data_IF_283258527497
#
_entry.id   IF_283258527497
#
_cell.length_a   1.000
_cell.length_b   1.000
_cell.length_c   1.000
_cell.angle_alpha   90.00
_cell.angle_beta   90.00
_cell.angle_gamma   90.00
#
_symmetry.space_group_name_H-M   'P 1'
#
loop_
_entity.id
_entity.type
_entity.pdbx_description
1 polymer ?
#
# COMPACT_ATOMS: atom_id res chain seq x y z
N UNK A 1 -10.78 13.20 -1.93
CA UNK A 1 -11.66 14.21 -1.64
C UNK A 1 -13.29 14.14 -1.26
N UNK A 2 -13.55 14.17 -2.78
CA UNK A 2 -15.18 13.88 -2.61
C UNK A 2 -15.65 12.70 -1.25
N UNK A 3 -15.04 11.51 -1.28
CA UNK A 3 -15.12 10.34 -0.82
C UNK A 3 -15.52 10.40 0.61
N UNK A 4 -14.20 10.95 0.89
CA UNK A 4 -14.15 11.04 2.90
C UNK A 4 -14.96 11.67 3.06
N UNK A 5 -15.85 12.45 3.01
CA UNK A 5 -17.12 13.02 3.96
C UNK A 5 -18.22 11.91 3.87
N UNK A 6 -18.75 11.79 3.06
CA UNK A 6 -19.72 10.38 2.94
C UNK A 6 -19.04 8.83 3.84
N UNK A 7 -18.18 9.22 3.59
CA UNK A 7 -17.14 7.28 4.38
C UNK A 7 -17.57 7.58 5.90
N UNK A 8 -17.09 9.10 6.40
CA UNK A 8 -17.45 9.43 7.71
C UNK A 8 -18.79 9.67 8.31
N UNK A 9 -19.70 9.94 7.62
CA UNK A 9 -20.88 9.94 7.75
C UNK A 9 -21.46 8.36 7.63
N UNK A 10 -21.60 7.73 6.68
CA UNK A 10 -21.58 6.33 7.10
C UNK A 10 -21.10 5.25 8.11
N UNK A 11 -19.51 6.06 8.34
CA UNK A 11 -19.12 5.23 9.66
C UNK A 11 -19.65 5.73 11.31
N UNK A 12 -20.74 7.11 10.93
CA UNK A 12 -21.30 7.62 11.77
C UNK A 12 -22.67 6.70 12.14
N UNK A 13 -23.53 6.84 11.53
CA UNK A 13 -25.00 5.92 10.99
C UNK A 13 -24.58 4.64 11.26
N UNK A 14 -23.24 3.73 11.01
CA UNK A 14 -23.02 2.54 10.96
C UNK A 14 -22.21 2.34 12.37
N UNK A 15 -22.03 3.27 13.77
CA UNK A 15 -21.39 3.04 14.54
C UNK A 15 -20.11 2.35 14.70
N UNK A 16 -19.17 2.42 13.22
CA UNK A 16 -17.80 2.17 12.86
C UNK A 16 -16.79 2.75 13.00
N UNK A 17 -16.89 2.83 14.78
CA UNK A 17 -16.19 4.19 15.42
C UNK A 17 -14.77 3.71 16.36
N UNK A 18 -14.03 4.21 16.44
CA UNK A 18 -12.82 3.25 17.32
C UNK A 18 -13.05 3.80 18.54
N UNK A 19 -12.79 3.26 19.95
CA UNK A 19 -12.89 3.49 21.14
C UNK A 19 -11.68 3.39 21.51
N UNK A 20 -11.48 5.10 22.02
CA UNK A 20 -10.21 5.26 22.79
C UNK A 20 -9.45 3.75 23.53
N UNK A 21 -8.13 3.41 23.17
CA UNK A 21 -7.27 2.56 23.94
C UNK A 21 -5.87 3.39 24.97
N UNK A 22 -5.75 2.68 25.37
CA UNK A 22 -4.30 3.08 26.41
C UNK A 22 -2.80 3.44 25.10
N UNK A 23 -2.92 3.13 23.96
CA UNK A 23 -2.29 3.05 22.48
C UNK A 23 -2.75 4.52 21.89
N UNK A 24 -3.45 5.26 21.81
CA UNK A 24 -4.14 6.36 21.21
C UNK A 24 -4.17 7.64 21.64
N UNK A 25 -3.51 8.87 21.26
CA UNK A 25 -3.26 9.62 21.64
C UNK A 25 -4.69 10.95 21.78
N UNK A 26 -5.54 10.18 21.02
CA UNK A 26 -7.16 10.81 21.09
C UNK A 26 -8.31 10.32 22.13
N UNK A 27 -8.54 11.61 22.51
CA UNK A 27 -10.24 10.85 22.79
C UNK A 27 -11.24 11.08 22.25
N UNK A 28 -10.98 11.16 21.06
CA UNK A 28 -13.02 10.92 20.61
C UNK A 28 -12.80 9.81 18.99
N UNK A 29 -14.23 9.44 19.14
CA UNK A 29 -14.41 8.06 18.44
C UNK A 29 -14.08 8.79 16.77
N UNK A 30 -13.11 8.16 16.27
CA UNK A 30 -12.75 8.22 15.05
C UNK A 30 -12.92 7.37 13.67
N UNK A 31 -13.02 7.40 13.27
CA UNK A 31 -13.73 5.96 11.91
C UNK A 31 -12.24 5.88 11.26
N UNK A 32 -11.89 4.06 11.56
CA UNK A 32 -10.73 3.43 10.61
C UNK A 32 -11.44 2.84 9.02
N UNK A 33 -11.83 4.24 8.30
CA UNK A 33 -12.28 3.83 6.97
C UNK A 33 -11.75 4.62 6.25
N UNK A 34 -10.83 5.75 6.20
CA UNK A 34 -10.02 6.30 5.55
C UNK A 34 -9.24 5.86 4.07
N UNK A 35 -8.50 4.64 4.64
CA UNK A 35 -8.04 4.04 3.43
C UNK A 35 -9.26 3.41 2.47
N UNK A 36 -10.67 3.16 2.74
CA UNK A 36 -11.50 2.80 1.39
C UNK A 36 -11.60 3.84 0.42
N UNK A 37 -11.19 5.49 0.91
CA UNK A 37 -10.83 6.14 0.58
C UNK A 37 -9.58 6.58 -0.73
N UNK A 38 -8.79 6.28 0.11
CA UNK A 38 -7.70 6.18 -0.57
C UNK A 38 -7.56 5.42 -1.94
N UNK A 39 -8.09 3.48 -1.65
CA UNK A 39 -8.29 2.65 -2.53
C UNK A 39 -9.29 2.83 -3.49
N UNK A 40 -10.25 3.64 -3.14
CA UNK A 40 -11.38 4.68 -4.59
C UNK A 40 -10.83 5.33 -5.50
N UNK A 41 -9.82 6.62 -4.84
CA UNK A 41 -9.14 6.91 -5.47
C UNK A 41 -8.11 6.63 -6.59
N UNK A 42 -7.28 5.37 -5.57
CA UNK A 42 -6.50 4.94 -6.78
C UNK A 42 -6.43 4.11 -7.78
N UNK A 43 -7.85 3.42 -7.04
CA UNK A 43 -8.43 2.32 -8.35
C UNK A 43 -8.75 3.02 -9.40
N UNK A 44 -9.95 4.57 -9.28
CA UNK A 44 -10.58 4.68 -10.12
C UNK A 44 -9.53 5.58 -11.23
N UNK A 45 -8.18 6.21 -10.54
CA UNK A 45 -7.67 6.94 -11.03
C UNK A 45 -6.40 6.16 -12.30
N UNK A 46 -5.93 4.74 -11.61
CA UNK A 46 -5.59 4.19 -12.27
C UNK A 46 -6.02 2.87 -13.23
N UNK A 47 -7.38 2.71 -13.70
CA UNK A 47 -8.01 2.25 -14.27
C UNK A 47 -8.70 2.83 -15.43
N UNK A 48 -8.85 4.52 -15.50
CA UNK A 48 -9.08 5.24 -16.26
C UNK A 48 -7.66 5.85 -17.06
N UNK A 49 -6.40 6.08 -16.29
CA UNK A 49 -5.55 6.72 -16.77
C UNK A 49 -4.35 5.62 -17.06
N UNK A 50 -4.13 4.73 -16.60
CA UNK A 50 -2.74 3.75 -16.43
C UNK A 50 -2.85 2.44 -17.19
N UNK A 51 -1.57 2.49 -18.08
CA UNK A 51 -1.67 1.07 -18.55
C UNK A 51 -1.35 -0.32 -17.67
N UNK A 52 -2.21 -1.36 -17.93
CA UNK A 52 -2.29 -2.08 -17.01
C UNK A 52 -1.20 -3.43 -17.46
N UNK A 53 -0.14 -3.24 -18.16
CA UNK A 53 1.12 -4.26 -18.34
C UNK A 53 1.92 -3.84 -17.29
N UNK A 54 3.27 -4.64 -17.73
CA UNK A 54 4.21 -4.78 -16.67
C UNK A 54 3.88 -5.14 -15.12
N UNK A 55 3.26 -5.96 -15.16
CA UNK A 55 2.89 -6.65 -12.99
C UNK A 55 1.97 -5.65 -13.06
N UNK A 56 1.23 -4.46 -13.43
CA UNK A 56 0.21 -3.60 -12.51
C UNK A 56 -1.12 -4.44 -12.63
N UNK A 57 -1.17 -5.44 -13.29
CA UNK A 57 -2.69 -6.34 -13.50
C UNK A 57 -2.44 -7.03 -12.03
N UNK A 58 -1.89 -7.58 -12.27
CA UNK A 58 -1.35 -8.57 -10.88
C UNK A 58 -1.37 -7.90 -9.68
N UNK A 59 -0.34 -6.38 -9.50
CA UNK A 59 -0.61 -5.44 -8.30
C UNK A 59 -1.75 -4.96 -8.00
N UNK A 60 -2.79 -4.88 -9.14
CA UNK A 60 -4.02 -4.53 -8.63
C UNK A 60 -5.14 -5.31 -8.13
N UNK A 61 -4.58 -6.96 -8.89
CA UNK A 61 -5.49 -8.38 -7.73
C UNK A 61 -4.85 -8.35 -6.75
N UNK A 62 -3.76 -7.92 -6.56
CA UNK A 62 -2.84 -8.11 -5.24
C UNK A 62 -3.67 -7.08 -3.94
N UNK A 63 -3.77 -5.95 -4.54
CA UNK A 63 -4.35 -4.56 -4.01
C UNK A 63 -5.83 -4.66 -3.90
N UNK A 64 -6.76 -5.87 -4.31
CA UNK A 64 -7.83 -5.98 -4.17
C UNK A 64 -8.30 -6.96 -2.99
N UNK A 65 -6.97 -8.14 -2.99
CA UNK A 65 -7.17 -8.91 -2.18
C UNK A 65 -7.15 -8.41 -0.59
N UNK A 66 -5.89 -7.40 -0.53
CA UNK A 66 -5.77 -6.74 0.51
C UNK A 66 -6.54 -5.77 0.67
N UNK A 67 -7.45 -4.94 0.15
CA UNK A 67 -8.33 -4.32 0.23
C UNK A 67 -9.61 -4.75 1.32
N UNK A 68 -9.93 -6.24 0.59
CA UNK A 68 -10.60 -6.99 1.17
C UNK A 68 -10.55 -7.37 2.73
N UNK A 69 -9.44 -7.45 2.80
CA UNK A 69 -8.69 -8.36 3.95
C UNK A 69 -9.07 -7.27 5.18
N UNK A 70 -7.79 -6.09 4.76
CA UNK A 70 -8.21 -4.80 5.59
C UNK A 70 -9.87 -4.20 5.61
N UNK A 71 -10.57 -4.22 5.00
CA UNK A 71 -11.80 -3.71 5.36
C UNK A 71 -12.34 -4.93 6.30
N UNK A 72 -12.52 -5.84 6.13
CA UNK A 72 -12.53 -7.31 7.26
C UNK A 72 -12.05 -7.15 8.72
N UNK A 73 -10.94 -6.78 8.82
CA UNK A 73 -10.32 -6.36 9.78
C UNK A 73 -10.69 -5.25 10.54
N UNK A 74 -11.13 -4.01 9.63
CA UNK A 74 -11.38 -2.77 10.16
C UNK A 74 -13.08 -2.53 10.89
N UNK A 75 -14.16 -3.67 9.92
CA UNK A 75 -14.93 -3.79 10.38
C UNK A 75 -15.62 -5.01 11.51
N UNK A 76 -14.46 -5.65 11.63
CA UNK A 76 -14.71 -7.35 12.61
C UNK A 76 -13.85 -7.52 13.01
N UNK A 77 -12.83 -7.35 12.92
CA UNK A 77 -11.14 -7.56 13.37
C UNK A 77 -10.87 -9.15 13.13
N UNK A 78 -10.09 -9.53 12.27
CA UNK A 78 -9.81 -10.66 12.04
C UNK A 78 -8.39 -11.16 12.64
N UNK A 79 -8.79 -12.87 12.86
CA UNK A 79 -7.04 -13.19 13.26
C UNK A 79 -5.88 -12.92 12.57
N UNK A 80 -4.75 -12.68 13.08
CA UNK A 80 -3.05 -12.12 12.57
C UNK A 80 -3.32 -13.70 11.11
N UNK A 81 -3.43 -14.66 11.34
CA UNK A 81 -3.40 -15.92 10.25
C UNK A 81 -3.96 -15.73 9.22
N UNK A 82 -5.24 -15.00 9.63
CA UNK A 82 -6.14 -14.83 8.18
C UNK A 82 -5.33 -13.58 7.45
N UNK A 83 -5.09 -12.81 8.12
CA UNK A 83 -4.55 -11.34 7.12
C UNK A 83 -3.62 -11.69 6.92
N UNK A 84 -2.20 -12.71 7.25
CA UNK A 84 -1.49 -13.52 7.04
C UNK A 84 -1.43 -13.71 5.29
N UNK A 85 -2.33 -14.87 5.29
CA UNK A 85 -3.03 -15.82 4.04
C UNK A 85 -3.64 -14.98 3.35
N UNK A 86 -3.94 -13.38 3.60
CA UNK A 86 -4.51 -12.54 3.08
C UNK A 86 -2.63 -12.12 1.79
N UNK A 87 -1.95 -11.53 2.79
CA UNK A 87 -0.66 -11.17 2.57
C UNK A 87 -0.07 -12.06 1.23
N UNK A 88 -0.18 -13.28 1.63
CA UNK A 88 0.84 -14.52 1.02
C UNK A 88 0.01 -15.02 -0.09
N UNK A 89 -1.56 -14.69 -0.46
CA UNK A 89 -1.79 -14.48 -1.95
C UNK A 89 -1.74 -12.85 -2.91
N UNK A 90 -2.10 -12.37 -2.21
CA UNK A 90 -1.73 -11.14 -2.69
C UNK A 90 -0.22 -10.99 -3.21
N UNK A 91 0.78 -11.00 -2.36
CA UNK A 91 2.28 -11.38 -2.17
C UNK A 91 2.91 -12.38 -3.52
N UNK A 92 2.27 -13.74 -3.42
CA UNK A 92 2.12 -14.73 -4.66
C UNK A 92 1.76 -14.65 -5.96
N UNK A 93 0.68 -13.78 -6.47
CA UNK A 93 0.19 -13.24 -7.43
C UNK A 93 1.26 -12.42 -8.50
N UNK A 94 1.64 -11.22 -7.62
CA UNK A 94 2.51 -10.35 -8.12
C UNK A 94 4.42 -11.18 -8.58
N UNK A 95 4.71 -11.65 -7.41
CA UNK A 95 6.06 -12.59 -7.27
C UNK A 95 5.90 -13.88 -8.76
N UNK A 96 4.76 -14.42 -8.55
CA UNK A 96 5.20 -15.64 -9.42
C UNK A 96 4.25 -15.39 -11.32
N UNK A 97 3.54 -14.42 -10.73
CA UNK A 97 2.44 -14.15 -12.20
C UNK A 97 3.20 -13.17 -12.99
N UNK A 98 3.71 -12.16 -12.57
CA UNK A 98 4.80 -10.77 -12.69
C UNK A 98 6.04 -10.96 -12.88
N UNK A 99 6.53 -12.27 -12.31
CA UNK A 99 8.10 -12.32 -12.01
C UNK A 99 8.41 -11.13 -11.21
N UNK A 100 7.87 -10.29 -10.56
CA UNK A 100 7.93 -9.23 -9.51
C UNK A 100 9.07 -9.75 -8.25
N UNK A 101 10.55 -9.58 -8.58
CA UNK A 101 11.32 -10.54 -7.52
C UNK A 101 12.55 -10.00 -7.11
N UNK A 102 12.81 -9.52 -6.18
CA UNK A 102 14.99 -8.81 -6.57
C UNK A 102 15.52 -10.15 -6.83
N UNK A 103 16.27 -9.96 -8.16
CA UNK A 103 17.00 -10.83 -9.10
C UNK A 103 18.14 -10.83 -8.02
N UNK A 104 18.68 -9.48 -7.31
CA UNK A 104 20.50 -10.15 -7.23
C UNK A 104 20.10 -8.68 -5.63
N UNK A 105 21.59 -9.04 -5.36
CA UNK A 105 22.08 -8.38 -4.39
C UNK A 105 22.94 -6.91 -4.88
N UNK A 106 23.19 -6.59 -5.84
CA UNK A 106 23.75 -5.98 -6.96
C UNK A 106 25.81 -5.88 -6.53
N UNK A 107 26.03 -7.00 -5.74
CA UNK A 107 27.09 -6.88 -5.11
C UNK A 107 27.51 -6.45 -3.93
N UNK A 108 26.13 -6.31 -2.72
CA UNK A 108 26.17 -6.43 -1.30
C UNK A 108 26.67 -7.93 -1.19
N UNK A 109 27.38 -7.69 -0.26
CA UNK A 109 28.57 -8.96 0.25
C UNK A 109 28.79 -9.95 -1.09
N UNK A 110 29.39 -9.33 -1.96
CA UNK A 110 29.58 -9.89 -3.16
C UNK A 110 28.81 -10.61 -3.77
N UNK A 111 27.83 -10.33 -3.47
CA UNK A 111 26.17 -11.26 -4.52
C UNK A 111 26.19 -10.91 -5.57
N UNK A 112 25.79 -10.98 -6.51
CA UNK A 112 25.50 -10.52 -7.75
C UNK A 112 24.45 -11.09 -8.45
N UNK A 113 24.23 -12.19 -8.44
CA UNK A 113 22.52 -12.61 -8.70
C UNK A 113 22.12 -13.59 -7.34
N UNK A 114 21.11 -13.88 -7.13
CA UNK A 114 20.46 -14.57 -6.11
C UNK A 114 19.58 -15.97 -7.03
N UNK A 115 20.02 -16.91 -6.21
CA UNK A 115 19.34 -18.26 -6.58
C UNK A 115 18.14 -17.73 -6.41
N UNK A 116 17.41 -18.78 -7.57
CA UNK A 116 15.76 -18.44 -7.91
C UNK A 116 14.88 -18.47 -6.24
N UNK A 117 15.19 -19.97 -5.73
CA UNK A 117 14.45 -19.82 -4.31
C UNK A 117 14.72 -18.63 -3.28
N UNK A 118 15.79 -18.06 -3.28
CA UNK A 118 15.95 -16.97 -2.25
C UNK A 118 15.79 -15.90 -2.82
N UNK A 119 15.74 -15.65 -4.05
CA UNK A 119 15.09 -14.64 -4.68
C UNK A 119 13.66 -14.30 -4.06
N UNK A 120 12.71 -15.68 -4.34
CA UNK A 120 11.75 -15.51 -4.09
C UNK A 120 11.33 -15.71 -2.23
N UNK A 121 12.12 -16.22 -1.64
CA UNK A 121 12.43 -15.82 -0.15
C UNK A 121 12.52 -14.76 0.56
N UNK A 122 13.00 -13.84 -0.08
CA UNK A 122 13.77 -12.63 0.15
C UNK A 122 12.61 -11.60 -0.10
N UNK A 123 12.19 -11.82 -1.59
CA UNK A 123 11.00 -10.83 -2.03
C UNK A 123 9.78 -10.57 -1.63
N UNK A 124 9.56 -12.13 -1.09
CA UNK A 124 8.27 -12.31 -0.08
C UNK A 124 8.54 -11.69 1.28
N UNK A 125 9.64 -11.98 2.17
CA UNK A 125 10.02 -11.28 3.24
C UNK A 125 9.69 -9.58 3.06
N UNK A 126 10.26 -9.46 2.39
CA UNK A 126 10.11 -7.85 1.87
C UNK A 126 9.08 -7.15 1.81
N UNK A 127 8.34 -7.70 1.36
CA UNK A 127 6.80 -7.07 0.77
C UNK A 127 6.05 -7.50 1.95
N UNK A 128 5.63 -8.67 2.17
CA UNK A 128 5.33 -8.57 3.83
C UNK A 128 5.60 -7.56 4.77
N UNK A 129 6.96 -7.78 5.06
CA UNK A 129 7.61 -7.26 6.49
C UNK A 129 7.46 -4.96 5.35
N UNK A 130 7.58 -4.68 4.74
CA UNK A 130 7.38 -3.37 4.34
C UNK A 130 5.48 -3.10 5.16
N UNK A 131 5.14 -4.01 4.16
CA UNK A 131 3.08 -3.77 4.48
C UNK A 131 2.89 -4.12 5.70
N UNK A 132 3.35 -5.07 6.59
CA UNK A 132 2.70 -4.78 8.38
C UNK A 132 3.41 -3.37 8.96
N UNK A 133 5.16 -3.29 8.34
CA UNK A 133 5.55 -1.64 9.01
C UNK A 133 5.11 -0.78 8.50
N UNK A 134 3.96 -0.70 7.30
CA UNK A 134 3.35 0.89 7.23
C UNK A 134 2.22 0.80 8.11
N UNK A 135 1.56 -0.76 8.26
CA UNK A 135 0.37 -0.73 8.81
C UNK A 135 0.27 -0.49 10.71
N UNK A 136 2.00 -0.86 11.04
CA UNK A 136 2.24 -0.65 12.77
C UNK A 136 2.60 1.08 12.85
N UNK A 137 2.72 1.46 11.63
CA UNK A 137 2.68 3.48 11.68
C UNK A 137 1.34 3.67 11.69
N UNK A 138 0.60 2.91 11.41
CA UNK A 138 -0.96 4.02 11.09
C UNK A 138 -1.33 4.31 12.63
N UNK A 139 -0.75 4.64 13.49
CA UNK A 139 -1.43 4.80 14.87
C UNK A 139 -1.08 6.59 15.23
N UNK A 140 -0.94 6.97 14.13
CA UNK A 140 -0.28 8.54 14.66
C UNK A 140 -1.18 9.39 13.19
N UNK A 141 -1.49 10.36 13.72
CA UNK A 141 -2.14 11.49 12.66
C UNK A 141 -1.08 11.88 12.21
N UNK A 142 -1.65 11.36 10.84
CA UNK A 142 -0.70 11.94 9.19
C UNK A 142 0.93 10.99 9.04
N UNK A 143 0.97 10.58 10.34
CA UNK A 143 2.31 10.37 10.02
C UNK A 143 2.52 8.41 8.68
N UNK A 144 1.91 7.80 8.76
CA UNK A 144 1.43 6.20 7.40
C UNK A 144 1.80 7.19 6.41
N UNK A 145 0.40 7.95 6.20
CA UNK A 145 0.26 9.03 4.71
C UNK A 145 1.05 9.41 4.47
N UNK A 146 2.15 10.82 5.43
CA UNK A 146 3.03 11.29 4.53
C UNK A 146 4.32 10.30 4.09
N UNK A 147 4.60 9.38 5.13
CA UNK A 147 5.54 8.15 4.86
C UNK A 147 4.88 8.04 3.76
N UNK A 148 4.18 7.12 3.47
CA UNK A 148 3.80 6.88 2.15
C UNK A 148 3.97 7.53 0.64
N UNK A 149 3.45 9.01 0.79
CA UNK A 149 3.36 10.02 0.03
C UNK A 149 4.85 10.21 -0.28
N UNK A 150 6.19 10.23 0.94
CA UNK A 150 7.49 10.64 0.52
C UNK A 150 7.67 9.37 -0.56
N UNK A 151 7.77 7.89 0.17
CA UNK A 151 8.25 6.77 -0.96
C UNK A 151 7.49 7.22 -2.39
N UNK A 152 6.47 6.86 -2.57
CA UNK A 152 5.46 6.99 -3.50
C UNK A 152 6.12 8.08 -4.46
N UNK A 153 6.10 9.50 -3.99
CA UNK A 153 6.88 10.37 -4.78
C UNK A 153 8.16 10.14 -5.23
N UNK A 154 8.94 9.86 -4.65
CA UNK A 154 10.59 9.36 -4.83
C UNK A 154 10.56 8.50 -6.05
N UNK A 155 9.66 7.21 -5.62
CA UNK A 155 10.03 5.94 -6.67
C UNK A 155 8.80 6.73 -8.11
N UNK A 156 7.91 7.87 -7.94
CA UNK A 156 7.51 7.86 -8.81
C UNK A 156 8.39 9.08 -9.87
N UNK A 157 8.78 9.52 -9.25
CA UNK A 157 10.37 10.57 -9.87
C UNK A 157 11.07 9.62 -10.69
N UNK A 158 11.51 8.53 -10.13
CA UNK A 158 12.50 7.70 -10.68
C UNK A 158 12.14 7.18 -12.03
N UNK A 159 11.03 6.42 -11.77
CA UNK A 159 10.50 5.69 -12.64
C UNK A 159 10.04 6.40 -14.22
N UNK A 160 9.06 7.92 -13.91
CA UNK A 160 9.35 8.90 -14.80
C UNK A 160 10.46 9.48 -15.79
N UNK A 161 11.25 9.38 -14.77
CA UNK A 161 12.79 9.76 -15.54
C UNK A 161 13.42 8.97 -15.86
N UNK A 162 13.81 7.55 -15.55
CA UNK A 162 14.77 6.44 -15.81
C UNK A 162 14.10 5.38 -16.28
N UNK A 163 12.86 5.02 -16.00
CA UNK A 163 11.96 3.80 -16.07
C UNK A 163 11.74 3.16 -17.56
N UNK A 164 11.83 4.57 -18.68
CA UNK A 164 11.80 3.78 -19.59
C UNK A 164 10.29 3.26 -20.07
N UNK A 165 10.70 2.39 -21.38
CA UNK A 165 9.00 1.91 -21.25
C UNK A 165 8.57 0.39 -20.40
N UNK A 166 9.84 0.09 -20.20
CA UNK A 166 9.65 -1.22 -19.16
C UNK A 166 8.86 -0.57 -17.72
N UNK A 167 9.48 0.01 -16.79
CA UNK A 167 8.74 0.52 -15.99
C UNK A 167 8.59 2.13 -15.59
N UNK A 168 7.96 2.43 -16.97
CA UNK A 168 6.88 3.94 -16.68
C UNK A 168 5.54 3.62 -16.41
N UNK A 169 4.78 2.62 -16.53
CA UNK A 169 3.56 2.35 -15.63
C UNK A 169 3.78 2.52 -14.17
N UNK A 170 4.92 2.06 -13.25
CA UNK A 170 5.24 2.31 -11.69
C UNK A 170 4.66 3.41 -11.61
N UNK A 171 5.39 4.56 -12.60
CA UNK A 171 5.10 5.83 -12.37
C UNK A 171 3.55 5.84 -12.42
N UNK A 172 2.68 5.87 -13.13
CA UNK A 172 1.39 5.96 -13.18
C UNK A 172 1.17 5.41 -11.49
N UNK A 173 1.07 4.07 -11.33
CA UNK A 173 0.78 3.57 -10.05
C UNK A 173 1.19 4.46 -8.59
N UNK A 174 2.25 5.04 -9.04
CA UNK A 174 3.19 6.40 -8.02
C UNK A 174 2.35 7.45 -7.86
N UNK A 175 1.68 8.13 -9.00
CA UNK A 175 0.88 9.30 -9.08
C UNK A 175 -0.47 8.91 -8.63
N UNK A 176 -1.32 8.11 -9.09
CA UNK A 176 -2.42 7.31 -8.65
C UNK A 176 -2.71 7.20 -7.08
N UNK A 177 -1.53 6.83 -6.43
CA UNK A 177 -1.56 6.88 -5.07
C UNK A 177 -1.39 7.63 -4.55
N UNK A 178 -0.52 8.65 -5.02
CA UNK A 178 -0.38 10.15 -4.35
C UNK A 178 -1.46 11.35 -4.45
N UNK A 179 -2.63 11.00 -5.33
CA UNK A 179 -3.84 11.24 -5.52
C UNK A 179 -4.93 10.86 -4.31
N UNK A 180 -4.90 9.48 -4.26
CA UNK A 180 -5.54 9.23 -3.19
C UNK A 180 -5.10 9.27 -1.72
N UNK A 181 -4.08 9.42 -1.67
CA UNK A 181 -3.19 9.79 -0.64
C UNK A 181 -3.60 11.65 -0.15
N UNK A 182 -3.15 12.26 -0.87
CA UNK A 182 -3.61 13.74 -0.87
C UNK A 182 -4.90 14.11 0.04
N UNK A 183 -5.78 13.16 -0.94
CA UNK A 183 -7.17 13.11 -0.30
C UNK A 183 -7.47 12.79 0.70
N UNK A 184 -6.95 11.73 1.28
CA UNK A 184 -7.05 11.14 2.64
C UNK A 184 -6.34 12.41 3.69
N UNK A 185 -4.96 12.76 3.25
CA UNK A 185 -4.30 13.15 4.44
C UNK A 185 -4.75 14.95 4.64
N UNK A 186 -5.73 15.37 4.08
CA UNK A 186 -6.29 16.82 4.36
C UNK A 186 -7.15 16.10 5.64
N UNK A 187 -7.83 14.74 5.94
CA UNK A 187 -8.85 14.84 6.83
C UNK A 187 -7.91 14.05 7.55
N UNK A 188 -6.49 13.56 8.05
CA UNK A 188 -6.11 12.95 8.26
C UNK A 188 -4.60 13.38 9.16
N UNK A 189 -4.18 14.99 8.95
CA UNK A 189 -3.70 15.34 9.47
C UNK A 189 -3.91 16.08 11.02
N UNK A 190 -3.52 16.48 11.48
CA UNK A 190 -4.26 16.74 13.33
C UNK A 190 -4.72 17.92 13.41
N UNK A 191 -6.04 17.72 14.16
CA UNK A 191 -6.84 16.99 14.78
C UNK A 191 -7.12 15.86 13.35
N UNK A 192 -6.47 14.44 13.37
CA UNK A 192 -7.54 13.86 12.34
C UNK A 192 -8.77 13.59 12.84
N UNK A 193 -9.73 13.70 11.86
CA UNK A 193 -11.02 13.15 11.09
C UNK A 193 -11.59 11.75 10.88
N UNK A 194 -10.49 11.39 10.25
CA UNK A 194 -10.26 10.12 9.84
C UNK A 194 -8.91 9.20 9.81
N UNK A 195 -8.65 8.13 10.20
CA UNK A 195 -7.67 6.98 10.56
C UNK A 195 -7.73 6.77 8.75
N UNK A 196 -6.77 5.63 8.74
CA UNK A 196 -6.79 5.01 7.46
C UNK A 196 -6.72 4.16 7.53
N UNK A 197 -6.78 3.22 8.77
CA UNK A 197 -7.29 1.54 9.29
C UNK A 197 -6.15 0.64 8.27
N UNK A 198 -6.47 -0.21 8.91
CA UNK A 198 -5.84 -1.89 7.99
C UNK A 198 -6.46 -1.55 6.66
N UNK A 199 -7.35 -1.55 6.14
CA UNK A 199 -7.89 -1.15 4.35
C UNK A 199 -6.56 -0.41 3.99
N UNK A 200 -6.34 0.78 4.69
CA UNK A 200 -5.20 1.59 3.77
C UNK A 200 -4.33 1.66 3.77
N UNK A 201 -3.31 0.67 5.26
CA UNK A 201 -2.57 0.78 5.46
C UNK A 201 -1.59 -0.95 4.71
N UNK A 202 -2.33 -1.38 4.98
CA UNK A 202 -2.23 -2.76 3.92
C UNK A 202 -2.03 -2.28 2.64
N UNK A 203 -2.74 -1.93 2.04
CA UNK A 203 -3.14 -1.76 0.10
C UNK A 203 -1.80 -0.67 0.23
N UNK A 204 -1.69 0.36 1.07
CA UNK A 204 -0.24 1.39 0.82
C UNK A 204 0.87 0.46 0.54
N UNK A 205 1.16 -0.09 2.29
CA UNK A 205 2.44 -0.74 2.11
C UNK A 205 2.46 -1.62 0.96
N UNK A 206 1.41 -1.78 0.73
CA UNK A 206 1.79 -3.62 -0.67
C UNK A 206 2.52 -2.71 -1.33
N UNK A 207 2.00 -1.92 -2.26
CA UNK A 207 2.03 -0.74 -3.62
C UNK A 207 3.58 -0.29 -3.54
N UNK A 208 3.67 0.42 -1.94
CA UNK A 208 4.83 0.83 -1.62
C UNK A 208 6.14 -0.60 -1.74
N UNK A 209 6.14 -1.51 -1.20
CA UNK A 209 6.81 -3.11 -1.58
C UNK A 209 6.92 -3.00 -3.13
N UNK A 210 6.42 -2.90 -3.92
CA UNK A 210 6.68 -3.78 -5.10
C UNK A 210 7.42 -2.43 -5.99
N UNK A 211 6.53 -1.11 -5.69
CA UNK A 211 7.30 -0.49 -6.05
C UNK A 211 9.38 -0.06 -5.72
N UNK A 212 9.11 -0.12 -4.52
CA UNK A 212 10.61 -0.40 -3.95
C UNK A 212 11.60 -1.40 -4.48
N UNK A 213 10.88 -2.90 -5.17
CA UNK A 213 11.47 -4.10 -5.06
C UNK A 213 11.67 -3.35 -7.18
N UNK A 214 10.51 -2.63 -7.54
CA UNK A 214 10.83 -3.01 -8.76
C UNK A 214 11.67 -1.54 -9.20
N UNK A 215 12.25 -0.40 -8.26
CA UNK A 215 13.45 0.70 -8.52
C UNK A 215 14.59 -0.09 -8.15
N UNK A 216 14.93 -0.63 -7.22
CA UNK A 216 16.30 -1.43 -7.40
C UNK A 216 16.48 -2.62 -8.33
N UNK A 217 14.95 -3.58 -9.32
CA UNK A 217 15.25 -3.87 -10.49
C UNK A 217 15.93 -3.13 -11.95
N UNK A 218 15.16 -1.99 -11.62
CA UNK A 218 14.96 -1.08 -12.50
C UNK A 218 17.02 -0.07 -12.63
N UNK A 219 17.20 -0.15 -11.55
CA UNK A 219 18.87 -0.23 -11.31
C UNK A 219 19.77 -1.15 -11.70
N UNK A 220 19.31 -2.31 -11.59
CA UNK A 220 20.01 -3.60 -11.97
C UNK A 220 20.16 -4.10 -13.60
N UNK A 221 19.54 -3.50 -14.59
CA UNK A 221 19.78 -3.52 -15.99
C UNK A 221 20.48 -2.11 -17.01
#
# INVERSE_FOLDING_TARGET
MFAVPSIVYIAHLKNLLDTPNGRTVHQSLTPRLGGVAVFAGFMSALTIFAPLGNGVKELLAGCIILFFVGLKDDMVTISVAKKFVGQLLATGIVMIMADVRLTSFQGILGINELPIGMSYAFTFVIIVGITNAINLIDGLDGLAGSIVLIITSTFGYYFYRYGGAEYGNYAFVAVCLIGGILGFLRYNFHKASVFMGDTGSLVCGFIVSILAIEFIEMGSR
#
